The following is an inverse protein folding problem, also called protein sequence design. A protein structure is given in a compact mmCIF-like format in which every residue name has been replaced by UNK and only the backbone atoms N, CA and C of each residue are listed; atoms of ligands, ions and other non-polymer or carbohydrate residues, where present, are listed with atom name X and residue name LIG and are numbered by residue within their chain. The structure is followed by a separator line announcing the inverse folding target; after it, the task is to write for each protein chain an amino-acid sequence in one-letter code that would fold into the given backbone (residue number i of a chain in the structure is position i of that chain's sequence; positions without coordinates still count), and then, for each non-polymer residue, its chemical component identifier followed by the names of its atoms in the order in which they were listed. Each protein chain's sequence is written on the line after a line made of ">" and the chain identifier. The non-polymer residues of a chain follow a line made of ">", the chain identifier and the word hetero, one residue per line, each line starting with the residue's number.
data_IF_743428920914
#
_entry.id   IF_743428920914
#
_cell.length_a   1.000
_cell.length_b   1.000
_cell.length_c   1.000
_cell.angle_alpha   90.00
_cell.angle_beta   90.00
_cell.angle_gamma   90.00
#
_symmetry.space_group_name_H-M   'P 1'
#
loop_
_entity.id
_entity.type
_entity.pdbx_description
1 polymer ?
#
# COMPACT_ATOMS: atom_id res chain seq x y z
N UNK A 1 -7.99 -4.03 59.47
CA UNK A 1 -9.06 -4.33 58.30
C UNK A 1 -9.01 -3.20 57.59
N UNK A 2 -8.76 -3.23 56.32
CA UNK A 2 -8.83 -2.29 55.25
C UNK A 2 -10.55 -1.82 55.43
N UNK A 3 -10.53 -0.68 54.94
CA UNK A 3 -12.35 -0.22 55.00
C UNK A 3 -12.09 0.15 53.39
N UNK A 4 -13.54 0.35 53.41
CA UNK A 4 -14.42 0.63 51.91
C UNK A 4 -13.52 2.03 51.48
N UNK A 5 -12.96 2.80 51.95
CA UNK A 5 -12.51 3.89 51.33
C UNK A 5 -10.86 3.65 51.50
N UNK A 6 -10.23 2.92 51.84
CA UNK A 6 -9.12 2.65 51.46
C UNK A 6 -8.86 1.76 50.10
N UNK A 7 -9.76 0.65 49.89
CA UNK A 7 -10.39 0.19 48.31
C UNK A 7 -10.00 0.85 47.81
N UNK A 8 -11.21 2.04 47.81
CA UNK A 8 -11.52 3.09 46.40
C UNK A 8 -10.20 4.06 46.68
N UNK A 9 -9.81 4.00 47.44
CA UNK A 9 -8.39 5.14 47.18
C UNK A 9 -7.29 4.56 46.24
N UNK A 10 -6.73 3.05 46.73
CA UNK A 10 -5.64 2.09 45.56
C UNK A 10 -7.08 2.13 44.45
N UNK A 11 -7.62 2.06 43.93
CA UNK A 11 -8.60 2.05 42.70
C UNK A 11 -8.26 3.14 41.99
N UNK A 12 -8.49 4.22 42.62
CA UNK A 12 -8.05 6.08 42.48
C UNK A 12 -6.61 5.86 41.86
N UNK A 13 -5.40 5.53 42.75
CA UNK A 13 -4.36 5.43 42.34
C UNK A 13 -3.88 4.42 41.41
N UNK A 14 -4.33 3.54 41.04
CA UNK A 14 -4.46 2.08 39.52
C UNK A 14 -4.85 3.28 38.60
N UNK A 15 -6.09 3.81 38.30
CA UNK A 15 -6.53 4.65 37.64
C UNK A 15 -5.70 5.74 36.86
N UNK A 16 -5.10 6.57 38.09
CA UNK A 16 -4.38 7.42 37.31
C UNK A 16 -2.69 7.28 37.13
N UNK A 17 -2.15 5.98 37.62
CA UNK A 17 -0.78 5.68 36.61
C UNK A 17 -1.01 4.83 35.47
N UNK A 18 -0.37 5.63 34.38
CA UNK A 18 -0.54 4.95 32.68
C UNK A 18 1.30 4.35 33.00
N UNK A 19 1.55 3.50 32.11
CA UNK A 19 2.28 3.04 32.09
C UNK A 19 3.42 3.63 30.79
N UNK A 20 2.56 4.54 30.30
CA UNK A 20 3.20 5.67 29.23
C UNK A 20 3.08 6.71 29.61
N UNK A 21 3.98 8.22 28.91
CA UNK A 21 3.66 9.47 28.90
C UNK A 21 2.67 10.09 28.14
N UNK A 22 2.38 11.17 27.56
CA UNK A 22 1.63 11.69 26.01
C UNK A 22 3.05 12.09 25.44
N UNK A 23 3.80 12.10 25.43
CA UNK A 23 4.84 12.52 24.74
C UNK A 23 5.40 11.24 24.41
N UNK A 24 5.54 9.61 24.52
CA UNK A 24 5.85 8.99 24.32
C UNK A 24 4.62 8.47 23.33
N UNK A 25 3.44 8.77 23.55
CA UNK A 25 2.40 8.05 22.74
C UNK A 25 2.74 8.78 21.41
N UNK A 26 2.24 10.13 21.74
CA UNK A 26 2.64 11.50 20.36
C UNK A 26 3.93 10.63 19.21
N UNK A 27 5.49 9.97 20.34
CA UNK A 27 6.26 9.73 19.65
C UNK A 27 5.52 8.87 18.77
N UNK A 28 5.09 7.85 19.20
CA UNK A 28 4.59 6.16 18.09
C UNK A 28 3.97 6.93 17.33
N UNK A 29 3.16 7.85 17.60
CA UNK A 29 2.41 8.52 16.13
C UNK A 29 3.36 9.00 15.05
N UNK A 30 4.38 10.12 15.36
CA UNK A 30 5.16 10.94 14.81
C UNK A 30 5.90 9.39 14.28
N UNK A 31 6.39 8.60 14.47
CA UNK A 31 7.48 7.34 14.29
C UNK A 31 6.16 7.03 12.97
N UNK A 32 5.02 6.66 12.83
CA UNK A 32 4.12 6.02 12.49
C UNK A 32 4.26 6.86 10.78
N UNK A 33 4.04 8.12 10.93
CA UNK A 33 3.86 9.23 10.19
C UNK A 33 5.25 9.16 9.22
N UNK A 34 6.77 9.03 9.79
CA UNK A 34 7.87 8.51 9.44
C UNK A 34 8.08 7.72 8.45
N UNK A 35 8.09 6.78 9.20
CA UNK A 35 8.16 5.32 8.44
C UNK A 35 6.83 4.78 7.01
N UNK A 36 5.85 5.72 6.90
CA UNK A 36 4.92 5.83 6.49
C UNK A 36 5.39 6.52 4.88
N UNK A 37 5.84 7.52 5.04
CA UNK A 37 7.25 8.69 4.37
C UNK A 37 8.12 7.84 3.88
N UNK A 38 9.02 7.46 4.26
CA UNK A 38 10.04 6.35 4.00
C UNK A 38 10.18 5.57 3.41
N UNK A 39 8.81 4.57 3.48
CA UNK A 39 8.99 3.42 2.79
C UNK A 39 8.53 3.73 1.34
N UNK A 40 8.01 5.26 1.04
CA UNK A 40 7.77 5.26 -0.15
C UNK A 40 9.05 6.16 -0.89
N UNK A 41 10.21 6.05 -0.31
CA UNK A 41 11.59 6.97 -0.63
C UNK A 41 12.81 5.45 -0.99
N UNK A 42 13.44 5.86 -1.59
CA UNK A 42 14.76 5.14 -2.17
C UNK A 42 15.41 4.19 -0.72
N UNK A 43 14.93 4.51 0.78
CA UNK A 43 15.19 4.05 1.59
C UNK A 43 15.02 2.50 1.41
N UNK A 44 16.46 1.63 1.89
CA UNK A 44 15.77 0.23 1.88
C UNK A 44 14.51 -0.61 2.45
N UNK A 45 13.65 -1.01 1.79
CA UNK A 45 12.72 -1.95 1.96
C UNK A 45 12.20 -2.53 3.34
N UNK A 46 13.52 -3.20 3.63
CA UNK A 46 13.49 -4.47 4.98
C UNK A 46 14.57 -3.48 5.96
N UNK A 47 15.11 -2.22 5.97
CA UNK A 47 15.25 -1.39 6.97
C UNK A 47 13.76 -0.52 7.31
N UNK A 48 13.37 -0.06 6.61
CA UNK A 48 11.56 0.38 7.11
C UNK A 48 11.05 -1.07 7.69
N UNK A 49 10.87 -1.89 6.54
CA UNK A 49 10.37 -3.77 7.41
C UNK A 49 10.68 -3.21 8.93
N UNK A 50 11.91 -3.19 9.28
CA UNK A 50 12.40 -4.01 10.22
C UNK A 50 11.98 -2.71 11.51
N UNK A 51 12.02 -1.13 10.99
CA UNK A 51 11.83 0.11 11.98
C UNK A 51 10.36 -0.33 12.26
N UNK A 52 10.06 -0.16 11.31
CA UNK A 52 8.21 -0.20 11.82
C UNK A 52 7.64 -1.73 12.75
N UNK A 53 8.18 -2.88 12.34
CA UNK A 53 8.01 -4.06 13.34
C UNK A 53 8.59 -3.47 14.69
N UNK A 54 10.14 -3.00 14.86
CA UNK A 54 10.46 -2.52 16.23
C UNK A 54 9.15 -1.74 17.11
N UNK A 55 8.86 -0.87 16.44
CA UNK A 55 7.83 0.37 16.81
C UNK A 55 6.64 -0.31 17.35
N UNK A 56 6.28 -1.25 16.14
CA UNK A 56 4.40 -2.16 16.54
C UNK A 56 4.89 -3.05 17.50
N UNK A 57 5.98 -3.69 18.26
CA UNK A 57 6.21 -4.57 19.05
C UNK A 57 6.09 -3.59 20.35
N UNK A 58 6.77 -2.56 20.40
CA UNK A 58 6.80 -1.64 21.46
C UNK A 58 5.40 -1.19 21.90
N UNK A 59 4.81 -0.64 20.79
CA UNK A 59 3.27 -0.15 21.00
C UNK A 59 2.48 -1.68 21.53
N UNK A 60 2.42 -2.63 21.27
CA UNK A 60 1.78 -3.69 21.85
C UNK A 60 2.64 -3.71 22.96
N UNK A 61 3.62 -3.80 23.54
CA UNK A 61 4.17 -4.05 24.86
C UNK A 61 3.24 -2.77 25.77
N UNK A 62 2.94 -1.50 25.23
CA UNK A 62 2.69 -0.76 25.98
C UNK A 62 0.85 -0.78 25.59
N UNK A 63 0.34 -1.44 24.75
CA UNK A 63 -1.27 -1.70 25.09
C UNK A 63 -1.52 -3.40 26.03
N UNK A 64 -0.61 -3.91 26.03
CA UNK A 64 -0.49 -4.82 27.18
C UNK A 64 -0.48 -4.60 28.57
N UNK A 65 -0.03 -3.27 29.18
CA UNK A 65 0.02 -2.21 30.09
C UNK A 65 -0.99 -1.95 30.76
N UNK A 66 -1.19 -1.12 31.67
CA UNK A 66 -2.25 -0.17 31.80
C UNK A 66 -1.96 1.09 31.38
N UNK A 67 -3.21 1.51 30.41
CA UNK A 67 -3.57 3.49 29.91
C UNK A 67 -4.82 3.47 30.45
N UNK A 68 -4.98 5.10 30.65
CA UNK A 68 -6.04 5.63 30.63
C UNK A 68 -6.58 5.42 29.08
N UNK A 69 -7.97 5.52 29.27
CA UNK A 69 -8.69 5.45 27.66
C UNK A 69 -8.26 6.24 26.32
N UNK A 70 -7.76 7.29 26.83
CA UNK A 70 -7.43 7.99 25.28
C UNK A 70 -6.20 7.64 24.96
N UNK A 71 -5.16 7.54 25.94
CA UNK A 71 -3.77 7.08 25.49
C UNK A 71 -4.04 5.44 24.42
N UNK A 72 -4.58 4.86 25.27
CA UNK A 72 -5.02 3.45 24.90
C UNK A 72 -5.68 3.54 23.63
N UNK A 73 -6.87 4.57 23.20
CA UNK A 73 -7.45 4.65 21.73
C UNK A 73 -6.23 4.93 20.76
N UNK A 74 -5.59 6.47 20.90
CA UNK A 74 -4.24 6.83 20.13
C UNK A 74 -3.20 5.72 19.92
N UNK A 75 -2.90 4.50 21.07
CA UNK A 75 -2.36 3.55 21.08
C UNK A 75 -2.61 2.23 20.08
N UNK A 76 -3.91 2.21 19.94
CA UNK A 76 -4.57 1.33 19.30
C UNK A 76 -4.72 1.91 17.77
N UNK A 77 -4.53 3.61 17.87
CA UNK A 77 -4.74 4.11 16.18
C UNK A 77 -3.50 3.18 15.55
N UNK A 78 -2.00 3.96 16.51
CA UNK A 78 -0.74 3.63 15.91
C UNK A 78 -0.70 2.12 15.90
N UNK A 79 -0.98 1.59 16.51
CA UNK A 79 -0.83 -0.10 16.37
C UNK A 79 -1.71 -0.53 14.75
N UNK A 80 -2.73 0.26 14.43
CA UNK A 80 -3.40 -0.20 13.51
C UNK A 80 -3.09 0.47 12.26
N UNK A 81 -2.39 1.41 12.28
CA UNK A 81 -1.50 1.89 10.90
C UNK A 81 -0.15 1.51 10.61
N UNK A 82 0.58 1.15 11.95
CA UNK A 82 1.74 0.58 11.97
C UNK A 82 1.22 -1.45 11.08
N UNK A 83 0.76 -1.69 11.63
CA UNK A 83 0.30 -3.22 11.37
C UNK A 83 -0.74 -3.37 9.85
N UNK A 84 -1.15 -1.99 9.48
CA UNK A 84 -1.56 -2.00 8.05
C UNK A 84 0.02 -1.86 7.07
N UNK A 85 0.87 -0.95 7.50
CA UNK A 85 1.73 -1.02 7.03
C UNK A 85 2.70 -2.09 6.69
N UNK A 86 2.60 -3.09 7.72
CA UNK A 86 3.58 -4.02 7.54
C UNK A 86 2.39 -5.42 6.85
N UNK A 87 1.48 -4.96 7.18
CA UNK A 87 0.76 -6.04 5.95
C UNK A 87 0.93 -5.22 4.52
N UNK A 88 1.19 -4.29 4.04
CA UNK A 88 1.48 -3.55 2.84
C UNK A 88 2.72 -3.88 2.67
N UNK A 89 3.82 -3.53 3.35
CA UNK A 89 5.00 -4.55 3.12
C UNK A 89 5.51 -5.81 2.68
N UNK A 90 4.98 -6.39 3.67
CA UNK A 90 5.19 -7.94 3.48
C UNK A 90 4.43 -8.39 2.60
N UNK A 91 3.38 -7.89 1.91
CA UNK A 91 2.38 -8.32 0.27
C UNK A 91 4.08 -7.88 -0.72
N UNK A 92 4.01 -6.52 -0.63
CA UNK A 92 5.39 -6.01 -1.51
C UNK A 92 6.07 -6.58 -1.63
N UNK A 93 6.78 -7.76 -0.39
CA UNK A 93 8.00 -8.32 -0.33
C UNK A 93 7.54 -10.07 -0.83
N UNK A 94 6.34 -10.19 -1.75
CA UNK A 94 5.68 -11.64 -1.84
C UNK A 94 5.24 -12.16 -0.75
N UNK A 95 5.19 -12.16 0.79
CA UNK A 95 4.61 -13.04 1.56
C UNK A 95 2.74 -12.45 1.57
N UNK A 96 2.50 -13.10 0.82
CA UNK A 96 0.88 -12.78 0.70
C UNK A 96 0.39 -12.75 2.18
N UNK A 97 0.53 -14.56 2.28
CA UNK A 97 -0.25 -15.29 3.36
C UNK A 97 -0.19 -14.38 4.96
N UNK A 98 1.29 -14.29 4.96
CA UNK A 98 1.74 -13.45 6.31
C UNK A 98 1.19 -11.70 6.22
N UNK A 99 1.00 -11.47 4.83
CA UNK A 99 0.00 -10.01 4.84
C UNK A 99 -1.17 -9.79 5.77
N UNK A 100 -1.73 -10.78 5.26
CA UNK A 100 -2.99 -11.55 5.84
C UNK A 100 -3.09 -11.04 7.70
N UNK A 101 -2.31 -12.17 7.81
CA UNK A 101 -2.22 -11.62 9.67
C UNK A 101 -2.03 -10.56 10.09
N UNK A 102 -1.23 -9.59 9.53
CA UNK A 102 -0.89 -8.18 10.17
C UNK A 102 -2.46 -7.35 9.54
N UNK A 103 -2.90 -7.69 8.22
CA UNK A 103 -4.44 -6.69 7.91
C UNK A 103 -5.68 -7.29 8.97
N UNK A 104 -5.49 -8.74 9.58
CA UNK A 104 -6.46 -9.13 10.32
C UNK A 104 -5.85 -8.28 11.70
N UNK A 105 -4.94 -7.85 12.55
CA UNK A 105 -4.52 -7.43 13.46
C UNK A 105 -4.54 -5.84 13.09
N UNK A 106 -4.24 -5.52 11.88
CA UNK A 106 -5.38 -3.95 11.94
C UNK A 106 -6.23 -3.56 11.76
N UNK A 107 -6.98 -4.62 11.65
CA UNK A 107 -8.70 -4.56 11.36
C UNK A 107 -9.22 -4.65 13.06
N UNK A 108 -8.47 -5.17 13.86
CA UNK A 108 -8.81 -5.49 15.59
C UNK A 108 -8.32 -4.37 15.95
N UNK A 109 -7.39 -3.48 15.80
CA UNK A 109 -6.80 -2.62 16.08
C UNK A 109 -7.99 -1.60 16.12
N UNK A 110 -8.61 -1.27 14.53
CA UNK A 110 -9.05 -0.21 13.81
C UNK A 110 -10.48 -0.22 14.81
N UNK A 111 -10.77 -1.49 15.47
CA UNK A 111 -11.63 -1.47 15.99
C UNK A 111 -12.05 -0.97 17.47
N UNK A 112 -10.76 -1.57 18.15
CA UNK A 112 -10.51 -0.80 19.55
C UNK A 112 -10.07 0.43 19.81
N UNK A 113 -9.59 0.85 18.51
CA UNK A 113 -9.39 2.37 18.40
C UNK A 113 -10.79 3.51 17.98
N UNK A 114 -11.73 2.93 17.62
CA UNK A 114 -12.98 3.42 17.34
C UNK A 114 -12.65 4.18 15.92
N UNK A 115 -11.94 4.21 15.56
CA UNK A 115 -11.24 5.32 14.30
C UNK A 115 -11.85 4.92 13.04
N UNK A 116 -12.79 5.49 12.22
CA UNK A 116 -13.80 5.57 10.69
C UNK A 116 -12.13 5.66 9.68
N UNK A 117 -11.28 6.61 10.47
CA UNK A 117 -10.09 6.66 9.45
C UNK A 117 -9.22 5.84 8.84
N UNK A 118 -9.04 5.45 9.92
CA UNK A 118 -8.08 3.79 10.33
C UNK A 118 -8.58 2.88 9.75
N UNK A 119 -10.34 2.45 9.63
CA UNK A 119 -11.26 1.32 9.29
C UNK A 119 -10.92 1.54 7.67
N UNK A 120 -10.97 2.60 7.01
CA UNK A 120 -11.25 3.11 5.50
C UNK A 120 -9.45 2.46 5.27
N UNK A 121 -8.81 2.97 5.76
CA UNK A 121 -7.34 2.52 5.25
C UNK A 121 -7.41 0.98 5.68
N UNK A 122 -7.44 0.61 6.97
CA UNK A 122 -7.25 -1.07 6.52
C UNK A 122 -8.00 -1.50 5.83
N UNK A 123 -9.57 -1.18 5.43
CA UNK A 123 -10.19 -1.79 3.93
C UNK A 123 -9.65 -1.42 2.54
N UNK A 124 -8.52 -0.12 2.49
CA UNK A 124 -7.95 -0.30 1.30
C UNK A 124 -7.13 -1.19 1.14
N UNK A 125 -6.00 -1.39 2.60
CA UNK A 125 -4.93 -2.59 2.57
C UNK A 125 -5.56 -3.59 2.41
N UNK A 126 -6.58 -3.95 2.78
CA UNK A 126 -6.84 -5.41 2.69
C UNK A 126 -7.52 -5.87 1.12
N UNK A 127 -7.92 -4.80 0.83
CA UNK A 127 -8.60 -4.30 -0.92
C UNK A 127 -6.91 -4.69 -1.45
N UNK A 128 -5.84 -4.02 -1.65
CA UNK A 128 -4.61 -4.13 -2.39
C UNK A 128 -4.48 -6.02 -1.69
N UNK A 129 -4.48 -5.88 -0.67
CA UNK A 129 -4.00 -7.06 -0.33
C UNK A 129 -4.61 -8.51 -1.51
N UNK A 130 -5.92 -8.46 -1.32
CA UNK A 130 -6.48 -9.26 -1.96
C UNK A 130 -6.27 -9.62 -3.79
N UNK A 131 -6.37 -8.30 -4.46
CA UNK A 131 -6.18 -8.13 -5.77
C UNK A 131 -4.86 -8.87 -5.80
N UNK A 132 -3.29 -8.40 -4.86
CA UNK A 132 -2.14 -8.83 -6.05
C UNK A 132 -2.18 -10.40 -5.28
N UNK A 133 -2.90 -11.19 -4.78
CA UNK A 133 -3.81 -12.40 -4.18
C UNK A 133 -4.47 -13.20 -5.49
N UNK A 134 -4.71 -12.25 -6.57
CA UNK A 134 -5.95 -12.88 -7.66
C UNK A 134 -7.21 -12.94 -7.11
N UNK A 135 -7.24 -12.38 -5.94
CA UNK A 135 -8.84 -12.39 -5.58
C UNK A 135 -9.85 -11.37 -5.90
N UNK A 136 -10.02 -10.72 -7.17
CA UNK A 136 -10.26 -9.73 -7.47
C UNK A 136 -12.10 -9.06 -6.93
N UNK A 137 -12.45 -10.03 -6.40
CA UNK A 137 -14.26 -9.84 -6.00
C UNK A 137 -13.91 -9.59 -4.83
N UNK A 138 -12.81 -10.01 -3.96
CA UNK A 138 -12.55 -10.03 -2.37
C UNK A 138 -11.73 -8.87 -2.54
N UNK A 139 -11.35 -7.82 -3.47
CA UNK A 139 -10.69 -6.65 -4.07
C UNK A 139 -12.16 -5.85 -3.29
N UNK A 140 -12.51 -5.76 -5.23
CA UNK A 140 -14.06 -5.18 -5.01
C UNK A 140 -14.66 -4.84 -3.57
N UNK A 141 -15.03 -6.12 -2.57
CA UNK A 141 -15.63 -6.07 -1.85
C UNK A 141 -15.32 -5.01 -0.57
N UNK A 142 -13.66 -5.09 -0.33
CA UNK A 142 -13.11 -4.60 0.18
C UNK A 142 -12.87 -3.11 0.25
N UNK A 143 -12.59 -2.70 -0.90
CA UNK A 143 -13.01 -1.36 -1.55
C UNK A 143 -13.94 -0.69 -1.23
N UNK A 144 -15.31 -1.81 -1.54
CA UNK A 144 -16.36 -0.98 -1.46
C UNK A 144 -17.59 -0.61 0.46
N UNK A 145 -16.86 -1.71 0.91
CA UNK A 145 -16.62 -1.67 1.99
C UNK A 145 -16.31 -0.29 2.73
N UNK A 146 -14.99 -0.19 2.58
CA UNK A 146 -14.31 0.89 2.91
C UNK A 146 -14.70 1.95 2.66
N UNK A 147 -15.72 2.72 1.62
CA UNK A 147 -16.40 3.35 1.77
C UNK A 147 -17.60 3.97 2.60
N UNK A 148 -17.94 3.19 3.14
CA UNK A 148 -19.07 2.81 4.11
C UNK A 148 -18.90 3.80 5.42
N UNK A 149 -17.51 3.63 6.03
CA UNK A 149 -16.88 4.26 7.14
C UNK A 149 -16.66 5.76 6.52
N UNK A 150 -17.27 6.70 5.67
CA UNK A 150 -17.08 7.74 5.52
C UNK A 150 -16.09 8.76 6.02
N UNK A 151 -14.74 8.08 5.69
CA UNK A 151 -13.70 8.61 6.15
C UNK A 151 -13.28 10.27 5.45
N UNK A 152 -12.92 11.01 6.27
CA UNK A 152 -12.56 12.39 5.77
C UNK A 152 -10.59 12.05 4.90
N UNK A 153 -10.68 12.51 3.64
CA UNK A 153 -9.03 12.64 2.94
C UNK A 153 -9.32 11.35 1.96
N UNK A 154 -7.66 10.96 1.11
CA UNK A 154 -7.62 10.57 0.37
C UNK A 154 -7.57 8.97 0.44
N UNK A 155 -8.32 8.53 1.16
CA UNK A 155 -8.96 7.18 1.09
C UNK A 155 -10.11 6.60 0.34
N UNK A 156 -10.50 7.72 0.13
CA UNK A 156 -12.37 7.56 -0.88
C UNK A 156 -11.24 7.27 -1.66
N UNK A 157 -10.74 8.25 -2.23
CA UNK A 157 -10.14 8.58 -3.66
C UNK A 157 -9.53 6.90 -3.84
N UNK A 158 -8.69 6.33 -2.77
CA UNK A 158 -7.70 5.26 -3.13
C UNK A 158 -8.77 3.74 -2.79
N UNK A 159 -9.82 4.18 -2.49
CA UNK A 159 -10.86 2.69 -1.97
C UNK A 159 -11.52 2.82 -4.05
N UNK A 160 -12.00 4.05 -4.20
CA UNK A 160 -12.54 4.40 -6.04
C UNK A 160 -11.41 3.69 -6.84
N UNK A 161 -10.38 3.97 -6.37
CA UNK A 161 -9.37 3.23 -7.41
C UNK A 161 -8.95 1.93 -7.41
N UNK A 162 -8.75 1.40 -6.35
CA UNK A 162 -8.48 0.12 -6.25
C UNK A 162 -9.90 -0.73 -6.51
N UNK A 163 -10.86 -0.43 -6.26
CA UNK A 163 -12.23 -0.73 -7.34
C UNK A 163 -12.17 -0.99 -8.17
N UNK A 164 -11.59 0.47 -8.90
CA UNK A 164 -11.73 0.25 -10.32
C UNK A 164 -11.03 -0.58 -11.02
N UNK A 165 -9.97 -0.44 -10.36
CA UNK A 165 -8.84 -2.03 -11.15
C UNK A 165 -8.84 -3.17 -11.31
N UNK A 166 -9.64 -3.75 -9.94
CA UNK A 166 -10.17 -4.61 -10.07
C UNK A 166 -11.57 -5.27 -10.55
N UNK A 167 -12.58 -4.04 -11.20
CA UNK A 167 -13.25 -4.33 -12.17
C UNK A 167 -13.15 -4.75 -13.39
N UNK A 168 -12.10 -3.53 -13.63
CA UNK A 168 -10.93 -3.83 -14.68
C UNK A 168 -10.33 -5.04 -15.00
N UNK A 169 -9.64 -5.85 -14.09
CA UNK A 169 -9.27 -6.97 -13.69
C UNK A 169 -10.35 -8.13 -14.24
N UNK A 170 -11.12 -7.96 -13.44
CA UNK A 170 -12.44 -9.17 -13.65
C UNK A 170 -13.44 -8.66 -15.36
N UNK A 171 -12.66 -7.81 -16.43
CA UNK A 171 -13.29 -7.52 -17.92
C UNK A 171 -14.54 -6.51 -17.51
N UNK A 172 -15.06 -6.14 -16.29
CA UNK A 172 -16.40 -5.53 -15.63
C UNK A 172 -15.74 -3.92 -16.15
N UNK A 173 -15.72 -3.54 -17.42
CA UNK A 173 -15.42 -2.32 -18.35
C UNK A 173 -16.21 -1.17 -17.46
N UNK A 174 -17.13 -1.05 -17.30
CA UNK A 174 -18.51 -0.45 -17.46
C UNK A 174 -18.15 -0.04 -15.68
N UNK A 175 -18.07 -0.64 -15.12
CA UNK A 175 -18.10 -1.18 -13.71
C UNK A 175 -16.60 -0.23 -13.20
N UNK A 176 -15.36 -0.48 -13.89
CA UNK A 176 -14.18 0.14 -14.11
C UNK A 176 -14.33 1.51 -14.22
N UNK A 177 -14.72 1.75 -15.31
CA UNK A 177 -14.85 3.63 -15.77
C UNK A 177 -15.77 4.12 -14.69
N UNK A 178 -16.81 3.81 -13.78
CA UNK A 178 -17.72 4.33 -12.74
C UNK A 178 -16.84 3.91 -11.36
N UNK A 179 -16.10 3.38 -11.43
CA UNK A 179 -15.36 3.80 -10.28
C UNK A 179 -14.20 4.46 -10.15
N UNK A 180 -13.23 4.24 -11.50
CA UNK A 180 -12.13 5.62 -11.53
C UNK A 180 -13.07 7.27 -11.80
N UNK A 181 -14.06 7.47 -12.64
CA UNK A 181 -15.11 8.76 -12.39
C UNK A 181 -15.38 8.80 -10.98
N UNK A 182 -15.67 7.99 -10.06
CA UNK A 182 -15.79 8.13 -8.65
C UNK A 182 -15.02 8.56 -7.74
N UNK A 183 -13.36 8.18 -8.29
CA UNK A 183 -11.93 8.85 -8.00
C UNK A 183 -11.81 10.06 -8.33
N UNK A 184 -12.19 10.03 -9.66
CA UNK A 184 -11.77 11.60 -9.95
C UNK A 184 -12.58 12.54 -9.12
N UNK A 185 -14.09 12.21 -9.09
CA UNK A 185 -14.65 13.50 -7.93
C UNK A 185 -14.20 13.42 -6.87
N UNK A 186 -14.57 12.38 -6.29
CA UNK A 186 -13.41 12.35 -4.78
C UNK A 186 -11.99 13.36 -4.54
N UNK A 187 -11.60 12.77 -5.82
CA UNK A 187 -10.27 13.82 -5.66
C UNK A 187 -10.27 15.05 -5.90
N UNK A 188 -11.34 15.75 -6.87
CA UNK A 188 -11.50 17.03 -6.62
C UNK A 188 -12.36 17.70 -5.43
N UNK A 189 -13.48 17.32 -4.94
CA UNK A 189 -13.64 17.41 -3.63
C UNK A 189 -12.43 17.35 -2.72
N UNK A 190 -11.55 16.73 -2.55
CA UNK A 190 -10.68 16.96 -1.86
C UNK A 190 -9.10 18.10 -1.71
N UNK A 191 -9.28 18.50 -2.92
CA UNK A 191 -8.91 19.61 -3.46
C UNK A 191 -9.19 21.23 -2.82
N UNK A 192 -10.86 20.96 -2.58
CA UNK A 192 -11.23 22.45 -2.11
C UNK A 192 -11.60 21.95 -0.64
N UNK A 193 -10.66 21.16 0.16
CA UNK A 193 -11.13 20.87 1.81
C UNK A 193 -9.43 21.08 2.53
N UNK A 194 -9.67 21.43 3.32
CA UNK A 194 -8.32 21.51 4.21
C UNK A 194 -8.14 20.16 5.51
N UNK A 195 -8.69 19.23 4.37
CA UNK A 195 -8.81 17.75 4.88
C UNK A 195 -7.51 16.89 4.50
N UNK A 196 -6.60 16.70 5.48
CA UNK A 196 -5.55 15.80 5.43
C UNK A 196 -5.17 14.66 6.11
N UNK A 197 -4.72 13.56 5.55
CA UNK A 197 -4.62 12.14 5.55
C UNK A 197 -3.34 12.57 7.07
N UNK A 198 -3.89 12.20 7.86
CA UNK A 198 -3.20 11.55 9.42
C UNK A 198 -1.50 11.49 9.35
N UNK A 199 -1.67 9.83 8.94
CA UNK A 199 -0.06 9.91 8.25
C UNK A 199 0.32 10.29 7.07
N UNK A 200 -0.33 10.41 5.95
CA UNK A 200 -0.01 10.56 5.09
C UNK A 200 1.30 9.54 4.06
N UNK A 201 2.22 9.80 3.48
CA UNK A 201 2.86 8.62 2.87
C UNK A 201 2.43 7.67 2.30
N UNK A 202 2.53 6.78 2.88
CA UNK A 202 2.22 5.54 2.14
C UNK A 202 0.52 5.54 2.23
N UNK A 203 -0.17 5.91 3.52
CA UNK A 203 -1.66 5.87 3.98
C UNK A 203 -1.88 7.46 3.08
N UNK A 204 -1.55 7.55 1.95
CA UNK A 204 -2.34 8.86 0.91
C UNK A 204 -2.53 8.52 -0.33
N UNK A 205 -3.58 9.33 -1.45
CA UNK A 205 -3.78 8.66 -2.71
C UNK A 205 -3.94 10.42 -3.44
N UNK A 206 -2.56 10.47 -3.23
CA UNK A 206 -1.90 12.28 -4.25
C UNK A 206 -2.29 11.53 -6.24
N UNK A 207 -2.54 13.18 -6.70
CA UNK A 207 -2.41 12.67 -8.53
C UNK A 207 -2.14 11.60 -9.25
N UNK A 208 -1.10 11.35 -8.57
CA UNK A 208 0.40 10.77 -9.48
C UNK A 208 0.20 9.26 -8.98
N UNK A 209 -0.77 9.18 -7.54
CA UNK A 209 -1.30 7.48 -7.36
C UNK A 209 -2.46 7.15 -7.69
N UNK A 210 -3.60 7.78 -8.05
CA UNK A 210 -4.99 8.21 -8.89
C UNK A 210 -4.49 7.67 -10.27
N UNK A 211 -3.33 8.61 -10.98
CA UNK A 211 -3.47 8.65 -12.31
C UNK A 211 -2.56 7.08 -12.59
N UNK A 212 -1.61 6.58 -11.68
CA UNK A 212 -1.42 5.30 -11.79
C UNK A 212 -2.59 4.07 -12.05
N UNK A 213 -3.43 4.26 -11.58
CA UNK A 213 -5.05 3.10 -11.43
C UNK A 213 -5.68 4.13 -12.81
N UNK A 214 -5.89 5.05 -12.90
CA UNK A 214 -6.49 5.18 -14.16
C UNK A 214 -5.39 4.80 -15.27
N UNK A 215 -4.32 4.90 -15.60
CA UNK A 215 -3.40 4.57 -16.46
C UNK A 215 -3.52 2.65 -16.78
N UNK A 216 -4.03 2.00 -15.63
CA UNK A 216 -3.91 0.41 -15.59
C UNK A 216 -4.88 0.30 -16.12
N UNK A 217 -6.19 1.17 -15.91
CA UNK A 217 -8.02 0.84 -15.91
C UNK A 217 -7.83 1.11 -17.70
N UNK A 218 -7.00 2.20 -17.88
CA UNK A 218 -7.27 2.08 -19.77
C UNK A 218 -6.66 1.73 -20.15
N UNK A 219 -5.44 0.77 -19.89
CA UNK A 219 -4.60 -0.33 -20.74
C UNK A 219 -5.22 -1.05 -20.77
N UNK A 220 -6.05 -2.42 -19.62
CA UNK A 220 -6.81 -3.03 -19.86
C UNK A 220 -8.03 -2.90 -20.68
N UNK A 221 -8.67 -2.11 -20.66
CA UNK A 221 -9.50 -1.55 -21.63
C UNK A 221 -9.43 -1.73 -22.69
N UNK A 222 -8.14 -1.70 -23.56
CA UNK A 222 -7.49 -1.60 -24.47
C UNK A 222 -7.40 0.22 -25.67
N UNK A 223 -7.45 0.82 -24.21
CA UNK A 223 -7.13 1.86 -24.97
C UNK A 223 -5.75 2.59 -24.54
N UNK A 224 -4.70 2.74 -25.34
CA UNK A 224 -3.52 2.94 -25.04
C UNK A 224 -3.36 4.28 -25.30
N UNK A 225 -4.02 5.32 -25.66
CA UNK A 225 -3.99 6.46 -25.86
C UNK A 225 -3.92 7.28 -25.12
N UNK A 226 -5.36 6.59 -23.96
CA UNK A 226 -5.53 7.02 -22.93
C UNK A 226 -4.40 6.59 -21.42
N UNK A 227 -4.43 5.25 -21.77
CA UNK A 227 -2.90 4.20 -20.88
C UNK A 227 -1.99 5.54 -21.17
N UNK A 228 -1.55 5.88 -21.66
CA UNK A 228 -0.10 7.09 -22.22
C UNK A 228 -1.04 8.47 -21.51
N UNK A 229 -1.68 8.81 -21.60
CA UNK A 229 -1.92 10.30 -21.24
C UNK A 229 -2.38 10.52 -19.85
N UNK A 230 -3.09 9.27 -19.22
CA UNK A 230 -2.72 9.48 -17.44
C UNK A 230 -1.25 8.63 -16.97
N UNK A 231 -0.79 7.84 -17.67
CA UNK A 231 0.46 7.64 -17.26
C UNK A 231 1.75 8.74 -17.41
N UNK A 232 1.65 9.85 -18.15
CA UNK A 232 2.26 11.06 -18.36
C UNK A 232 1.90 11.58 -17.57
N UNK A 233 0.96 12.35 -17.23
CA UNK A 233 0.26 13.07 -16.33
C UNK A 233 0.97 12.67 -14.56
N UNK A 234 0.66 11.65 -14.69
CA UNK A 234 1.04 11.00 -13.46
C UNK A 234 2.75 11.00 -13.04
N UNK A 235 3.36 10.84 -14.07
CA UNK A 235 4.95 10.68 -14.14
C UNK A 235 5.27 12.39 -13.69
N UNK A 236 4.97 13.17 -14.69
CA UNK A 236 4.63 14.58 -13.98
C UNK A 236 4.08 15.13 -12.80
N UNK A 237 3.26 14.69 -12.81
CA UNK A 237 2.60 14.82 -11.23
C UNK A 237 3.61 13.93 -10.02
N UNK A 238 4.40 13.21 -9.60
CA UNK A 238 4.93 12.76 -9.23
C UNK A 238 6.30 13.08 -9.17
N UNK A 239 6.70 13.75 -10.20
CA UNK A 239 8.19 14.58 -10.61
C UNK A 239 8.16 16.05 -10.08
N UNK A 240 6.85 16.70 -9.30
CA UNK A 240 6.77 17.48 -8.50
C UNK A 240 6.52 17.67 -7.10
N UNK A 241 6.84 16.27 -6.82
CA UNK A 241 6.21 15.94 -5.42
C UNK A 241 7.90 15.85 -4.60
N UNK A 242 7.59 15.92 -3.53
CA UNK A 242 9.42 15.99 -2.84
C UNK A 242 9.74 14.31 -2.27
N UNK A 243 8.79 13.38 -2.40
CA UNK A 243 8.90 12.15 -2.03
C UNK A 243 8.43 12.23 -3.59
N UNK A 244 9.45 10.57 -4.24
CA UNK A 244 8.90 9.90 -4.78
C UNK A 244 8.86 8.17 -5.33
N UNK A 245 7.23 7.91 -5.21
CA UNK A 245 7.12 6.81 -4.82
C UNK A 245 7.48 5.62 -5.93
N UNK A 246 8.90 4.92 -5.36
CA UNK A 246 9.58 4.67 -6.58
C UNK A 246 8.70 3.24 -7.25
N UNK A 247 7.76 2.08 -6.61
CA UNK A 247 7.16 1.59 -7.11
C UNK A 247 6.05 2.31 -8.10
N UNK A 248 5.02 3.28 -7.75
CA UNK A 248 4.45 3.87 -8.50
C UNK A 248 4.64 4.40 -9.57
N UNK A 249 6.14 4.90 -9.37
CA UNK A 249 6.88 5.74 -11.45
C UNK A 249 6.99 3.91 -12.05
N UNK A 250 7.56 2.84 -11.26
CA UNK A 250 7.72 1.82 -12.05
C UNK A 250 6.54 1.39 -12.76
N UNK A 251 5.66 1.38 -12.05
CA UNK A 251 4.08 0.73 -12.81
C UNK A 251 3.80 1.42 -13.52
N UNK A 252 3.90 3.51 -13.86
CA UNK A 252 3.37 4.13 -14.80
C UNK A 252 4.43 3.85 -15.84
N UNK A 253 5.68 3.30 -15.85
CA UNK A 253 6.44 3.03 -17.10
C UNK A 253 6.36 1.69 -17.35
N UNK A 254 5.74 0.71 -16.52
CA UNK A 254 5.23 -0.42 -17.18
C UNK A 254 3.85 -0.59 -17.73
N UNK A 255 3.28 0.08 -17.38
CA UNK A 255 1.89 0.52 -18.19
C UNK A 255 1.97 1.24 -19.23
N UNK A 256 2.81 1.99 -19.66
CA UNK A 256 3.47 3.21 -20.78
C UNK A 256 4.01 2.07 -22.10
N UNK A 257 4.43 1.01 -21.62
CA UNK A 257 5.01 -0.47 -22.28
C UNK A 257 4.22 -0.91 -22.72
N UNK A 258 3.34 -1.47 -21.72
CA UNK A 258 2.32 -1.80 -22.63
C UNK A 258 1.07 -1.23 -23.33
N UNK A 259 0.80 0.06 -23.58
CA UNK A 259 0.35 0.66 -23.61
C UNK A 259 1.02 0.76 -25.39
N UNK A 260 2.26 0.98 -25.65
CA UNK A 260 3.11 1.10 -26.75
C UNK A 260 3.07 -0.58 -27.58
N UNK A 261 3.30 -1.65 -26.40
CA UNK A 261 2.35 -3.10 -27.02
C UNK A 261 1.66 -3.14 -28.05
N UNK A 262 0.22 -2.83 -27.11
CA UNK A 262 -1.34 -2.22 -27.51
C UNK A 262 -1.40 -1.71 -29.09
N UNK A 263 -0.70 -0.66 -29.30
CA UNK A 263 -0.45 -0.05 -30.59
C UNK A 263 0.55 -0.23 -31.03
N UNK A 264 1.05 -1.32 -30.95
CA UNK A 264 2.31 -2.36 -32.15
C UNK A 264 3.33 -1.38 -32.31
N UNK A 265 3.98 -0.60 -31.70
CA UNK A 265 4.43 0.47 -31.36
C UNK A 265 6.23 0.00 -30.66
N UNK A 266 6.82 -1.11 -31.27
CA UNK A 266 7.90 -1.89 -30.88
C UNK A 266 9.17 -1.02 -30.10
N UNK A 267 9.57 -0.23 -30.63
CA UNK A 267 10.63 0.71 -30.44
C UNK A 267 10.45 1.62 -28.72
N UNK A 268 8.97 2.07 -28.85
CA UNK A 268 8.32 2.56 -27.71
C UNK A 268 8.54 1.53 -26.15
N UNK A 269 8.60 0.17 -26.50
CA UNK A 269 8.50 -0.97 -25.03
C UNK A 269 9.18 -0.84 -24.38
N UNK A 270 11.13 -1.06 -25.25
CA UNK A 270 11.83 -1.11 -24.42
C UNK A 270 12.44 0.05 -23.34
N UNK A 271 12.31 1.29 -24.51
CA UNK A 271 12.36 2.85 -23.77
C UNK A 271 11.85 2.87 -22.90
N UNK A 272 10.30 3.18 -23.03
CA UNK A 272 9.72 3.32 -21.80
C UNK A 272 10.38 2.02 -20.24
N UNK A 273 10.57 0.89 -20.61
CA UNK A 273 11.07 0.04 -19.39
C UNK A 273 12.40 0.40 -19.03
N UNK A 274 13.09 1.46 -19.54
CA UNK A 274 14.46 1.85 -19.29
C UNK A 274 14.52 2.39 -18.06
N UNK A 275 13.80 3.26 -16.99
CA UNK A 275 13.77 3.69 -16.12
C UNK A 275 13.34 2.27 -14.33
N UNK A 276 12.72 1.09 -15.62
CA UNK A 276 11.94 0.02 -14.43
C UNK A 276 13.57 -0.65 -13.99
N UNK A 277 14.30 -1.08 -15.23
CA UNK A 277 15.74 -1.42 -15.25
C UNK A 277 16.36 -1.00 -14.79
N UNK A 278 16.49 0.69 -14.49
CA UNK A 278 17.48 1.60 -14.06
C UNK A 278 17.17 1.42 -12.15
N UNK A 279 16.00 0.66 -11.78
CA UNK A 279 15.86 0.78 -10.43
C UNK A 279 16.62 -0.18 -9.42
N UNK A 280 17.33 -0.13 -8.94
CA UNK A 280 18.01 -1.58 -7.53
C UNK A 280 16.73 -2.32 -7.22
N UNK A 281 17.72 -3.34 -7.46
CA UNK A 281 17.13 -4.87 -7.34
C UNK A 281 16.02 -4.96 -6.36
N UNK A 282 16.34 -4.36 -4.93
CA UNK A 282 15.16 -4.56 -3.64
C UNK A 282 14.06 -3.74 -3.78
N UNK A 283 13.72 -3.03 -5.04
CA UNK A 283 12.71 -1.89 -5.31
C UNK A 283 11.77 -2.56 -6.11
N UNK A 284 12.23 -3.59 -6.48
CA UNK A 284 11.59 -3.97 -7.85
C UNK A 284 10.75 -4.58 -7.59
N UNK A 285 9.58 -4.84 -6.02
CA UNK A 285 8.73 -5.24 -5.50
C UNK A 285 8.04 -6.41 -5.97
N UNK A 286 7.36 -7.11 -5.77
CA UNK A 286 6.60 -8.21 -6.03
C UNK A 286 5.40 -7.53 -7.14
N UNK A 287 4.49 -6.63 -6.76
CA UNK A 287 3.87 -5.79 -7.84
C UNK A 287 4.71 -5.61 -9.16
N UNK A 288 5.32 -4.78 -8.89
CA UNK A 288 6.64 -4.69 -10.24
C UNK A 288 7.13 -5.76 -10.79
N UNK A 289 7.54 -6.96 -10.12
CA UNK A 289 7.65 -7.93 -10.86
C UNK A 289 6.22 -8.48 -11.44
N UNK A 290 5.49 -8.92 -11.15
CA UNK A 290 4.22 -9.32 -11.70
C UNK A 290 3.70 -8.77 -12.68
N UNK A 291 3.63 -7.27 -12.25
CA UNK A 291 3.71 -6.49 -13.74
C UNK A 291 4.33 -6.72 -15.19
N UNK A 292 5.77 -6.75 -14.77
CA UNK A 292 6.35 -6.94 -15.42
C UNK A 292 5.89 -8.30 -16.15
N UNK A 293 6.46 -9.68 -15.85
CA UNK A 293 5.56 -10.80 -16.00
C UNK A 293 4.29 -10.75 -16.74
N UNK A 294 3.79 -10.35 -16.55
CA UNK A 294 2.27 -10.05 -17.68
C UNK A 294 2.69 -9.31 -18.58
N UNK A 295 3.32 -8.08 -18.46
CA UNK A 295 3.76 -7.63 -19.80
C UNK A 295 4.25 -8.56 -20.71
N UNK A 296 5.42 -9.27 -20.12
CA UNK A 296 6.24 -10.12 -20.94
C UNK A 296 5.63 -11.39 -21.79
N UNK A 297 4.40 -11.52 -21.20
CA UNK A 297 3.15 -12.90 -21.51
C UNK A 297 2.71 -12.34 -22.55
N UNK A 298 1.52 -11.27 -22.18
CA UNK A 298 1.27 -10.57 -22.92
C UNK A 298 1.82 -10.36 -24.03
N UNK A 299 2.91 -9.67 -24.69
CA UNK A 299 3.90 -9.65 -25.54
C UNK A 299 4.44 -11.26 -26.33
N UNK A 300 4.45 -11.78 -25.87
CA UNK A 300 4.50 -13.64 -26.22
C UNK A 300 3.40 -13.75 -27.29
N UNK A 301 1.90 -13.84 -26.85
CA UNK A 301 0.95 -14.08 -26.88
C UNK A 301 0.60 -12.73 -28.05
N UNK A 302 1.34 -11.96 -28.70
CA UNK A 302 0.93 -11.00 -29.58
C UNK A 302 1.85 -11.15 -30.96
N UNK A 303 1.73 -11.05 -31.92
CA UNK A 303 2.46 -10.89 -33.34
C UNK A 303 3.99 -10.46 -33.17
N UNK A 304 4.10 -10.17 -31.80
CA UNK A 304 5.71 -9.43 -31.77
C UNK A 304 6.06 -10.43 -31.10
N UNK A 305 5.45 -11.46 -30.71
CA UNK A 305 6.29 -12.24 -29.54
C UNK A 305 7.64 -13.34 -29.97
N UNK A 306 7.61 -13.89 -31.54
CA UNK A 306 8.59 -14.32 -32.09
C UNK A 306 9.49 -13.00 -33.17
N UNK A 307 9.37 -12.18 -32.77
CA UNK A 307 10.49 -10.93 -33.03
C UNK A 307 11.83 -11.26 -32.36
N UNK A 308 12.76 -10.48 -32.58
CA UNK A 308 13.96 -9.76 -31.92
C UNK A 308 13.85 -8.79 -30.93
N UNK A 309 12.46 -7.82 -30.83
CA UNK A 309 12.01 -7.55 -29.61
C UNK A 309 11.55 -7.91 -28.69
N UNK A 310 10.66 -9.04 -29.27
CA UNK A 310 9.56 -9.60 -28.71
C UNK A 310 10.99 -10.70 -27.45
N UNK A 311 11.85 -11.50 -28.02
CA UNK A 311 12.85 -12.25 -27.16
C UNK A 311 13.75 -10.91 -26.20
N UNK A 312 14.11 -10.27 -26.78
CA UNK A 312 14.97 -9.29 -26.08
C UNK A 312 14.04 -9.18 -24.28
N UNK A 313 12.96 -8.43 -24.30
CA UNK A 313 12.32 -8.29 -23.47
C UNK A 313 11.33 -9.07 -22.95
N UNK A 314 11.51 -10.19 -23.05
CA UNK A 314 11.41 -11.93 -22.29
C UNK A 314 12.99 -11.80 -21.41
N UNK A 315 13.70 -11.59 -22.40
CA UNK A 315 15.46 -11.63 -21.43
C UNK A 315 15.44 -10.30 -20.59
N UNK A 316 15.00 -9.49 -20.67
CA UNK A 316 15.24 -8.36 -19.57
C UNK A 316 14.69 -8.42 -18.70
N UNK A 317 12.89 -8.72 -18.56
CA UNK A 317 11.92 -9.29 -17.86
C UNK A 317 12.44 -10.25 -16.95
N UNK A 318 12.71 -11.51 -17.52
CA UNK A 318 13.60 -12.46 -16.85
C UNK A 318 15.00 -12.04 -15.61
N UNK A 319 15.45 -11.37 -16.52
CA UNK A 319 16.64 -10.83 -15.86
C UNK A 319 16.60 -10.28 -14.41
N UNK A 320 15.76 -9.22 -14.76
CA UNK A 320 15.26 -8.02 -14.07
C UNK A 320 14.11 -8.72 -13.09
N UNK A 321 13.61 -10.18 -13.16
CA UNK A 321 12.91 -10.84 -11.76
C UNK A 321 13.23 -11.33 -11.09
N UNK A 322 14.37 -11.91 -11.52
CA UNK A 322 15.89 -12.92 -10.63
C UNK A 322 16.52 -12.04 -9.93
N UNK A 323 17.04 -11.02 -10.65
CA UNK A 323 17.54 -10.21 -9.21
C UNK A 323 16.82 -9.98 -8.34
N UNK A 324 15.82 -9.10 -8.73
CA UNK A 324 15.09 -8.25 -7.58
C UNK A 324 14.60 -9.64 -7.05
N UNK A 325 14.29 -10.65 -7.00
CA UNK A 325 13.83 -11.96 -6.08
C UNK A 325 15.15 -12.20 -5.61
N UNK A 326 16.47 -12.42 -6.35
CA UNK A 326 17.67 -12.62 -4.68
C UNK A 326 18.13 -11.74 -4.31
N UNK A 327 18.13 -9.77 -4.48
CA UNK A 327 18.31 -9.34 -3.39
C UNK A 327 16.61 -9.10 -2.24
N UNK A 328 16.03 -9.59 -2.69
CA UNK A 328 14.88 -9.56 -1.20
C UNK A 328 14.34 -10.79 -0.70
N UNK A 329 15.47 -11.63 -1.18
CA UNK A 329 15.66 -13.34 -0.85
C UNK A 329 16.69 -13.29 0.44
N UNK A 330 17.65 -12.35 0.53
CA UNK A 330 19.14 -11.72 1.23
C UNK A 330 18.79 -11.75 2.74
N UNK A 331 17.46 -10.71 3.09
CA UNK A 331 17.40 -10.62 4.24
C UNK A 331 16.28 -10.96 5.21
N UNK A 332 15.83 -11.54 5.00
CA UNK A 332 14.76 -12.45 5.98
C UNK A 332 15.55 -12.56 7.14
N UNK A 333 15.17 -11.93 8.71
CA UNK A 333 15.64 -12.45 9.92
C UNK A 333 15.01 -13.90 9.69
N UNK A 334 16.17 -14.83 9.73
CA UNK A 334 15.68 -15.84 10.39
C UNK A 334 16.44 -15.62 11.57
N UNK A 335 15.68 -15.41 12.31
CA UNK A 335 15.39 -16.13 14.01
C UNK A 335 14.80 -15.21 15.16
N UNK A 336 13.80 -15.94 15.61
CA UNK A 336 13.01 -15.19 16.97
C UNK A 336 11.66 -15.44 16.82
N UNK A 337 11.01 -16.45 16.61
CA UNK A 337 9.41 -16.21 17.30
C UNK A 337 9.18 -17.53 16.87
N UNK A 338 9.42 -17.96 18.55
CA UNK A 338 8.62 -18.57 19.68
C UNK A 338 8.69 -18.42 21.04
N UNK A 339 8.57 -17.72 21.76
CA UNK A 339 8.61 -17.90 23.65
C UNK A 339 7.63 -18.98 23.65
N UNK A 340 8.62 -20.35 24.30
CA UNK A 340 7.82 -20.85 24.73
C UNK A 340 7.44 -20.13 26.00
N UNK A 341 6.08 -20.76 26.37
CA UNK A 341 5.34 -20.03 27.75
C UNK A 341 5.02 -21.19 28.15
N UNK A 342 5.66 -21.63 28.68
CA UNK A 342 5.09 -22.79 29.77
C UNK A 342 4.50 -22.39 30.97
#
# INVERSE_FOLDING_TARGET
>A
MRTAADESAEWLQWAEVANCGPVSVEQYAADARGFAADYLMAEDPLLIFGKTRASLVRVWELLYGHQNLEQRQKLFTTAGYLAAMMAWMTSDLGHKRQAETHARAAMVAAEMAADPGLHAWVAATRSKLAFWDGQFRAAIQHAEHGTVFQASGTVTVLLHCQAADAWAEVGARSQAKAALGRAEDAAALDLSSVIHDEVAGLFSCPAGRLANYGAAVHLRAGSPSQALAYADCGLAALQRQAVRPLGTVAQLHITRAGAHLLADEPDGILEALSPVLALPAEHRTAPVRQRLRDLARDAAGSPMGDSATGRRLQDVVETAVREAALALSLSAPTDGWISDHD
#
